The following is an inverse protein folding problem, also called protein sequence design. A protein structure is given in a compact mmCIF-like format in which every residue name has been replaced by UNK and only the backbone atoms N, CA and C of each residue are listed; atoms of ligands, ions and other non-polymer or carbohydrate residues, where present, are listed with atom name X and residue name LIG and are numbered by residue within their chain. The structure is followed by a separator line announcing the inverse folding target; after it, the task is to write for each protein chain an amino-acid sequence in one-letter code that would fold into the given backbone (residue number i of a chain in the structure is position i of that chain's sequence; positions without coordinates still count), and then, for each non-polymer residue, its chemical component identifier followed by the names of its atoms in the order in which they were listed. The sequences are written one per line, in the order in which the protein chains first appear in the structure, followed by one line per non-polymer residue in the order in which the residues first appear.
data_IF_955799680547
#
_entry.id   IF_955799680547
#
_cell.length_a   1.000
_cell.length_b   1.000
_cell.length_c   1.000
_cell.angle_alpha   90.00
_cell.angle_beta   90.00
_cell.angle_gamma   90.00
#
_symmetry.space_group_name_H-M   'P 1'
#
loop_
_entity.id
_entity.type
_entity.pdbx_description
1 polymer ?
#
# COMPACT_ATOMS: atom_id res chain seq x y z
N UNK A 1 -17.84 -10.54 5.01
CA UNK A 1 -19.63 -9.81 5.03
C UNK A 1 -19.44 -8.68 5.66
N UNK A 2 -19.83 -7.39 4.39
CA UNK A 2 -20.12 -5.67 5.22
C UNK A 2 -20.70 -5.71 6.61
N UNK A 3 -20.07 -4.72 7.13
CA UNK A 3 -20.49 -4.14 8.63
C UNK A 3 -21.93 -4.05 8.55
N UNK A 4 -22.64 -4.40 9.24
CA UNK A 4 -23.69 -4.53 9.57
C UNK A 4 -24.22 -2.93 9.50
N UNK A 5 -24.93 -2.47 8.74
CA UNK A 5 -25.03 -0.80 8.41
C UNK A 5 -24.39 -0.42 7.57
N UNK A 6 -23.10 -0.95 6.87
CA UNK A 6 -22.08 0.16 6.02
C UNK A 6 -23.13 -0.35 4.86
N UNK A 7 -23.36 0.83 4.00
CA UNK A 7 -23.84 0.55 2.70
C UNK A 7 -22.81 0.07 1.29
N UNK A 8 -23.24 -0.92 0.41
CA UNK A 8 -22.64 -1.01 -0.69
C UNK A 8 -22.46 0.03 -1.42
N UNK A 9 -21.48 0.42 -1.88
CA UNK A 9 -21.22 1.33 -3.17
C UNK A 9 -20.79 0.86 -4.46
N UNK A 10 -20.95 1.67 -5.21
CA UNK A 10 -20.96 0.87 -6.89
C UNK A 10 -19.35 1.71 -7.06
N UNK A 11 -18.50 0.81 -7.99
CA UNK A 11 -16.77 1.57 -7.77
C UNK A 11 -16.62 2.54 -8.69
N UNK A 12 -17.65 2.21 -10.04
CA UNK A 12 -17.19 2.99 -11.11
C UNK A 12 -18.18 4.75 -10.29
N UNK A 13 -19.40 4.83 -9.70
CA UNK A 13 -19.69 5.86 -9.38
C UNK A 13 -18.81 7.00 -8.25
N UNK A 14 -17.02 5.92 -7.97
CA UNK A 14 -16.53 6.19 -7.03
C UNK A 14 -15.40 6.66 -7.78
N UNK A 15 -14.94 5.90 -9.08
CA UNK A 15 -13.65 6.25 -9.84
C UNK A 15 -13.33 7.69 -9.89
N UNK A 16 -12.23 7.89 -9.49
CA UNK A 16 -11.23 8.95 -9.64
C UNK A 16 -11.69 10.20 -8.70
N UNK A 17 -12.70 9.61 -7.97
CA UNK A 17 -13.23 10.70 -6.59
C UNK A 17 -12.21 10.13 -5.41
N UNK A 18 -11.61 9.71 -5.05
CA UNK A 18 -10.94 8.62 -4.14
C UNK A 18 -9.19 8.49 -4.64
N UNK A 19 -8.57 9.24 -4.35
CA UNK A 19 -6.96 9.36 -4.23
C UNK A 19 -6.18 8.45 -3.42
N UNK A 20 -6.74 8.74 -2.69
CA UNK A 20 -6.05 8.10 -1.44
C UNK A 20 -6.18 7.08 -0.65
N UNK A 21 -5.39 5.69 -0.60
CA UNK A 21 -5.03 4.10 -0.32
C UNK A 21 -4.77 4.17 0.64
N UNK A 22 -4.98 3.36 1.95
CA UNK A 22 -4.56 3.20 3.50
C UNK A 22 -4.32 1.24 3.31
N UNK A 23 -3.63 1.25 3.71
CA UNK A 23 -3.55 -0.58 3.51
C UNK A 23 -3.38 -0.75 4.81
N UNK A 24 -4.07 -1.40 5.48
CA UNK A 24 -3.92 -1.60 7.34
C UNK A 24 -3.06 -3.06 7.96
N UNK A 25 -2.08 -3.11 7.87
CA UNK A 25 -1.43 -4.03 8.44
C UNK A 25 -2.30 -4.53 10.11
N UNK A 26 -1.36 -5.64 10.25
CA UNK A 26 -1.12 -5.96 11.95
C UNK A 26 -1.66 -5.03 12.93
N UNK A 27 -2.98 -4.80 13.37
CA UNK A 27 -3.05 -4.12 14.29
C UNK A 27 -3.69 -2.65 14.01
N UNK A 28 -3.64 -2.96 12.45
CA UNK A 28 -4.73 -1.27 11.86
C UNK A 28 -5.84 -2.29 11.30
N UNK A 29 -7.03 -2.11 11.14
CA UNK A 29 -8.17 -2.95 10.55
C UNK A 29 -9.29 -2.13 10.15
N UNK A 30 -9.06 -1.18 10.92
CA UNK A 30 -9.66 0.32 10.38
C UNK A 30 -10.05 1.74 10.96
N UNK A 31 -10.34 2.74 9.91
CA UNK A 31 -10.02 4.23 10.60
C UNK A 31 -11.39 4.86 10.56
N UNK A 32 -11.50 4.48 12.45
CA UNK A 32 -12.56 4.30 12.94
C UNK A 32 -12.18 5.96 13.55
N UNK A 33 -11.88 6.97 13.63
CA UNK A 33 -11.66 8.32 13.78
C UNK A 33 -11.96 9.15 12.25
N UNK A 34 -12.35 8.70 11.38
CA UNK A 34 -12.94 9.25 10.01
C UNK A 34 -14.37 8.49 9.46
N UNK A 35 -15.15 9.20 9.16
CA UNK A 35 -16.60 9.14 8.84
C UNK A 35 -16.75 7.68 7.62
N UNK A 36 -17.25 6.57 7.84
CA UNK A 36 -17.83 5.38 7.32
C UNK A 36 -18.98 6.35 6.10
N UNK A 37 -18.38 6.43 4.87
CA UNK A 37 -19.03 6.70 3.95
C UNK A 37 -19.81 4.71 3.09
N UNK A 38 -19.19 4.40 3.17
CA UNK A 38 -19.23 2.72 2.50
C UNK A 38 -18.68 2.01 2.26
N UNK A 39 -18.66 0.73 0.98
CA UNK A 39 -17.63 -0.02 0.89
C UNK A 39 -17.60 -0.38 -0.27
N UNK A 40 -16.82 -0.79 -1.20
CA UNK A 40 -16.97 -1.40 -2.30
C UNK A 40 -15.98 -2.73 -2.23
N UNK A 41 -16.42 -3.62 -3.10
CA UNK A 41 -16.03 -5.28 -2.96
C UNK A 41 -15.96 -5.94 -4.42
N UNK A 42 -14.97 -5.13 -5.49
CA UNK A 42 -15.09 -5.52 -6.79
C UNK A 42 -14.24 -7.26 -6.96
N UNK A 43 -14.55 -7.99 -8.14
CA UNK A 43 -13.85 -8.55 -8.26
C UNK A 43 -13.08 -8.18 -9.18
N UNK A 44 -11.40 -9.29 -8.52
CA UNK A 44 -10.80 -8.01 -10.20
C UNK A 44 -10.07 -9.35 -11.09
N UNK A 45 -9.30 -9.31 -11.74
CA UNK A 45 -9.13 -10.56 -12.76
C UNK A 45 -7.98 -11.46 -11.98
N UNK A 46 -7.44 -11.29 -11.02
CA UNK A 46 -6.47 -11.68 -10.31
C UNK A 46 -8.09 -12.12 -8.62
N UNK A 47 -8.96 -12.19 -8.93
CA UNK A 47 -9.51 -12.35 -7.74
C UNK A 47 -10.41 -11.15 -6.58
N UNK A 48 -10.93 -11.98 -5.88
CA UNK A 48 -11.17 -10.22 -4.80
C UNK A 48 -9.97 -10.14 -3.86
N UNK A 49 -10.27 -8.69 -3.01
CA UNK A 49 -9.47 -7.92 -2.33
C UNK A 49 -9.42 -8.93 -0.88
N UNK A 50 -8.73 -8.87 -0.11
CA UNK A 50 -8.77 -9.49 1.44
C UNK A 50 -9.65 -9.18 1.43
N UNK A 51 -10.45 -8.04 1.76
CA UNK A 51 -11.68 -7.94 2.24
C UNK A 51 -12.02 -6.88 1.30
N UNK A 52 -13.49 -6.14 1.56
CA UNK A 52 -14.17 -5.10 1.39
C UNK A 52 -13.00 -4.02 1.81
N UNK A 53 -13.02 -2.91 0.76
CA UNK A 53 -12.54 -1.62 0.75
C UNK A 53 -13.37 -0.71 1.64
N UNK A 54 -13.18 0.06 2.72
CA UNK A 54 -14.07 0.69 3.32
C UNK A 54 -14.00 2.12 2.86
N UNK A 55 -14.77 2.94 2.15
CA UNK A 55 -14.28 4.47 1.98
C UNK A 55 -14.75 5.29 3.17
N UNK A 56 -13.78 5.89 3.75
CA UNK A 56 -13.71 7.08 5.11
C UNK A 56 -13.98 8.13 4.05
N UNK A 57 -14.14 9.72 4.79
CA UNK A 57 -13.97 10.87 4.50
C UNK A 57 -13.81 11.55 6.09
N UNK A 58 -12.67 12.41 5.61
CA UNK A 58 -12.69 13.67 6.52
C UNK A 58 -13.74 14.41 6.68
N UNK A 59 -13.46 15.28 8.12
CA UNK A 59 -14.10 16.32 8.28
C UNK A 59 -14.51 17.04 6.79
N UNK A 60 -13.86 17.39 6.20
CA UNK A 60 -13.39 18.41 5.10
C UNK A 60 -14.34 17.52 3.86
N UNK A 61 -14.24 16.59 3.80
CA UNK A 61 -14.78 15.71 2.42
C UNK A 61 -13.99 15.04 1.76
N UNK A 62 -12.23 14.93 2.24
CA UNK A 62 -11.97 14.06 1.53
C UNK A 62 -12.07 13.01 1.53
N UNK A 63 -12.20 12.01 0.30
CA UNK A 63 -12.39 10.64 0.44
C UNK A 63 -11.13 9.75 0.81
N UNK A 64 -11.09 8.21 1.73
CA UNK A 64 -9.95 7.72 1.33
C UNK A 64 -10.41 6.12 1.52
N UNK A 65 -9.79 5.41 1.12
CA UNK A 65 -10.30 4.04 0.63
C UNK A 65 -9.19 3.42 1.64
N UNK A 66 -9.60 2.23 2.86
CA UNK A 66 -9.13 1.58 3.65
C UNK A 66 -9.36 0.25 3.43
N UNK A 67 -8.31 -0.43 3.20
CA UNK A 67 -8.24 -2.14 2.95
C UNK A 67 -7.18 -2.89 3.75
N UNK A 68 -8.31 -4.03 4.78
CA UNK A 68 -7.26 -4.53 6.34
C UNK A 68 -6.09 -5.57 5.09
N UNK A 69 -5.40 -5.68 5.13
CA UNK A 69 -4.27 -6.24 4.40
C UNK A 69 -4.81 -7.86 4.91
N UNK A 70 -4.86 -8.48 5.83
CA UNK A 70 -5.19 -9.39 6.43
C UNK A 70 -6.55 -9.87 6.36
N UNK A 71 -7.64 -9.15 6.11
CA UNK A 71 -9.15 -8.91 6.23
C UNK A 71 -9.14 -8.77 7.60
N UNK A 72 -10.82 -8.94 7.68
CA UNK A 72 -10.95 -8.49 9.03
C UNK A 72 -11.06 -9.92 9.86
N UNK A 73 -10.83 -9.54 11.20
CA UNK A 73 -10.61 -11.11 11.98
C UNK A 73 -8.82 -11.88 11.61
N UNK A 74 -8.26 -10.68 11.18
CA UNK A 74 -7.29 -11.72 10.46
C UNK A 74 -6.98 -12.55 9.58
N UNK A 75 -7.88 -12.76 8.90
CA UNK A 75 -7.95 -14.37 8.02
C UNK A 75 -6.85 -14.64 6.89
N UNK A 76 -6.53 -14.11 6.73
CA UNK A 76 -5.39 -14.42 5.25
C UNK A 76 -4.19 -14.55 6.04
N UNK A 77 -3.28 -15.36 5.92
CA UNK A 77 -1.86 -15.56 6.86
C UNK A 77 -1.01 -14.11 5.40
N UNK A 78 -0.01 -13.80 6.11
CA UNK A 78 0.82 -13.73 5.07
C UNK A 78 1.26 -14.02 3.56
N UNK A 79 1.42 -15.02 3.32
CA UNK A 79 1.46 -15.83 2.22
C UNK A 79 0.18 -15.73 1.42
N UNK A 80 -0.88 -15.86 2.22
CA UNK A 80 -2.24 -16.22 1.20
C UNK A 80 -2.72 -14.45 1.05
N UNK A 81 -2.36 -13.56 1.29
CA UNK A 81 -2.35 -12.16 0.89
C UNK A 81 -2.95 -12.00 -0.55
N UNK A 82 -3.77 -11.89 -0.96
CA UNK A 82 -4.30 -11.39 -2.40
C UNK A 82 -3.86 -10.37 -2.90
N UNK A 83 -2.38 -9.93 -2.85
CA UNK A 83 -1.55 -8.49 -2.99
C UNK A 83 -2.14 -8.46 -4.13
N UNK A 84 -2.94 -8.58 -5.24
CA UNK A 84 -2.61 -8.67 -6.82
C UNK A 84 -3.99 -7.71 -6.78
N UNK A 85 -4.92 -8.92 -6.35
CA UNK A 85 -6.24 -8.48 -6.08
C UNK A 85 -6.59 -7.10 -5.59
N UNK A 86 -6.02 -7.09 -4.26
CA UNK A 86 -5.77 -5.63 -3.12
C UNK A 86 -5.64 -4.64 -4.02
N UNK A 87 -4.29 -4.31 -4.92
CA UNK A 87 -3.67 -3.23 -5.77
C UNK A 87 -5.04 -3.15 -6.85
N UNK A 88 -4.81 -4.06 -7.69
CA UNK A 88 -5.81 -3.75 -8.99
C UNK A 88 -7.01 -3.34 -8.50
N UNK A 89 -7.72 -3.77 -7.43
CA UNK A 89 -9.16 -2.74 -6.72
C UNK A 89 -8.99 -1.28 -6.11
N UNK A 90 -7.56 -1.16 -5.99
CA UNK A 90 -7.24 0.56 -5.37
C UNK A 90 -7.15 0.65 -6.78
N UNK A 91 -6.67 0.40 -7.77
CA UNK A 91 -6.19 1.31 -9.09
C UNK A 91 -7.57 1.33 -9.50
N UNK A 92 -8.38 0.54 -9.66
CA UNK A 92 -9.82 0.40 -10.49
C UNK A 92 -10.73 1.96 -9.95
N UNK A 93 -10.92 1.82 -8.05
CA UNK A 93 -11.46 2.84 -7.99
C UNK A 93 -10.65 4.28 -8.01
N UNK A 94 -9.12 4.32 -8.67
CA UNK A 94 -8.58 5.56 -8.92
C UNK A 94 -7.56 6.40 -7.67
N UNK A 95 -7.35 5.21 -6.80
CA UNK A 95 -6.43 5.14 -6.35
C UNK A 95 -4.72 5.11 -6.85
N UNK A 96 -4.39 6.92 -6.40
CA UNK A 96 -2.86 7.31 -6.71
C UNK A 96 -1.49 7.20 -5.84
N UNK A 97 -2.16 7.51 -4.12
CA UNK A 97 -1.26 7.15 -3.57
C UNK A 97 -1.38 6.45 -2.35
N UNK A 98 -0.67 5.35 -1.84
CA UNK A 98 -1.14 4.29 -0.78
C UNK A 98 0.10 4.70 0.07
N UNK A 99 -0.56 4.37 1.36
CA UNK A 99 0.40 4.22 2.52
C UNK A 99 -0.19 3.02 3.26
N UNK A 100 0.91 2.24 3.27
CA UNK A 100 0.63 0.54 4.07
C UNK A 100 1.18 0.74 5.16
N UNK A 101 0.42 0.09 6.43
CA UNK A 101 1.21 0.09 7.62
C UNK A 101 1.30 -1.53 7.68
N UNK A 102 2.91 -1.93 8.69
CA UNK A 102 2.78 -3.04 8.94
C UNK A 102 3.47 -3.06 10.30
N UNK A 103 3.34 -3.80 11.51
CA UNK A 103 4.23 -4.20 12.24
C UNK A 103 5.29 -4.97 11.80
N UNK A 104 6.76 -4.72 12.46
CA UNK A 104 7.69 -5.21 12.11
C UNK A 104 8.91 -5.48 13.71
N UNK A 105 9.30 -6.79 13.02
CA UNK A 105 10.89 -6.50 14.50
C UNK A 105 11.54 -5.48 13.80
N UNK A 106 12.34 -4.83 14.99
CA UNK A 106 13.65 -3.97 15.06
C UNK A 106 14.22 -4.90 14.95
N UNK A 107 15.35 -4.19 13.83
CA UNK A 107 17.17 -5.31 13.59
C UNK A 107 18.03 -3.88 14.20
N UNK A 108 17.53 -2.75 15.05
CA UNK A 108 18.27 -1.63 15.40
C UNK A 108 18.20 -1.23 16.40
N UNK A 109 19.21 -1.42 17.56
CA UNK A 109 18.89 -0.41 19.29
C UNK A 109 17.99 0.58 19.15
N UNK A 110 18.16 1.70 18.47
CA UNK A 110 17.88 2.91 18.33
C UNK A 110 16.50 2.91 18.03
N UNK A 111 15.58 2.11 16.97
CA UNK A 111 14.46 2.11 16.74
C UNK A 111 13.60 1.00 17.64
N UNK A 112 13.07 1.56 18.08
CA UNK A 112 12.45 1.05 19.85
C UNK A 112 11.09 0.84 19.40
N UNK A 113 10.60 -0.70 20.03
CA UNK A 113 8.86 -0.84 19.97
C UNK A 113 7.90 0.55 20.61
N UNK A 114 7.38 0.86 19.37
CA UNK A 114 6.48 1.94 19.32
C UNK A 114 6.71 2.71 18.35
N UNK A 115 8.34 3.00 17.75
CA UNK A 115 8.53 3.79 16.78
C UNK A 115 7.94 3.61 15.47
N UNK A 116 7.96 4.65 14.57
CA UNK A 116 7.31 4.04 13.19
C UNK A 116 8.98 4.56 12.07
N UNK A 117 8.42 3.56 11.08
CA UNK A 117 10.16 3.67 9.88
C UNK A 117 9.99 4.06 8.94
N UNK A 118 9.72 4.62 7.94
CA UNK A 118 9.80 5.06 6.80
C UNK A 118 10.59 4.33 6.41
N UNK A 119 10.77 3.06 5.58
CA UNK A 119 12.28 2.71 4.52
C UNK A 119 12.19 3.44 3.10
N UNK A 120 13.27 3.29 2.54
CA UNK A 120 13.52 3.61 1.24
C UNK A 120 13.79 2.82 0.31
N UNK A 121 14.37 1.20 1.26
CA UNK A 121 14.66 0.23 0.64
C UNK A 121 14.44 -1.12 0.82
N UNK A 122 13.81 -2.21 0.02
CA UNK A 122 13.62 -3.27 0.27
C UNK A 122 14.20 -4.27 0.42
N UNK A 123 14.61 -5.64 1.13
CA UNK A 123 15.44 -6.59 0.81
C UNK A 123 14.07 -7.70 0.69
N UNK A 124 13.64 -7.88 -0.66
CA UNK A 124 12.51 -9.50 -0.40
C UNK A 124 13.26 -10.85 -0.45
N UNK A 125 12.76 -11.54 0.88
CA UNK A 125 13.29 -12.46 1.02
C UNK A 125 12.33 -13.56 0.84
N UNK A 126 10.69 -12.96 0.74
CA UNK A 126 9.90 -14.30 0.35
C UNK A 126 10.38 -15.28 -0.44
N UNK A 127 9.33 -16.32 -0.39
CA UNK A 127 9.47 -17.53 -1.46
C UNK A 127 8.43 -17.23 -2.51
N UNK A 128 9.09 -17.78 -3.75
CA UNK A 128 8.22 -18.18 -4.95
C UNK A 128 7.11 -18.48 -5.07
N UNK A 129 6.04 -18.94 -3.62
CA UNK A 129 4.87 -19.01 -3.67
C UNK A 129 3.96 -18.13 -3.79
N UNK A 130 4.34 -16.39 -3.65
CA UNK A 130 3.28 -15.37 -4.11
C UNK A 130 3.55 -15.19 -5.17
N UNK A 131 2.62 -14.87 -6.11
CA UNK A 131 2.63 -13.64 -7.41
C UNK A 131 3.37 -12.46 -7.07
N UNK A 132 4.49 -12.17 -7.59
CA UNK A 132 5.39 -10.93 -7.54
C UNK A 132 4.95 -10.06 -8.95
N UNK A 133 4.32 -10.42 -9.74
CA UNK A 133 4.19 -9.48 -10.97
C UNK A 133 2.52 -9.50 -11.41
N UNK A 134 1.98 -8.95 -11.70
CA UNK A 134 0.99 -8.85 -12.96
C UNK A 134 0.82 -8.54 -13.97
N UNK A 135 1.97 -8.76 -14.62
CA UNK A 135 2.87 -9.43 -15.67
C UNK A 135 3.16 -10.94 -15.68
N UNK A 136 1.97 -12.09 -16.05
CA UNK A 136 1.95 -13.42 -16.38
C UNK A 136 1.34 -13.58 -17.05
N UNK A 137 1.47 -14.76 -17.53
CA UNK A 137 0.50 -16.19 -18.38
C UNK A 137 0.46 -15.30 -19.75
N UNK A 138 1.39 -15.43 -20.47
CA UNK A 138 1.38 -14.73 -22.15
C UNK A 138 1.74 -12.98 -21.87
N UNK A 139 2.37 -12.54 -21.20
CA UNK A 139 3.14 -10.89 -21.03
C UNK A 139 4.30 -11.47 -20.39
N UNK A 140 5.33 -10.25 -20.51
CA UNK A 140 6.37 -9.82 -19.34
C UNK A 140 6.88 -8.86 -19.85
N UNK A 141 6.94 -7.97 -18.51
CA UNK A 141 7.12 -6.90 -18.03
C UNK A 141 8.19 -6.70 -16.86
N UNK A 142 9.37 -6.07 -17.17
CA UNK A 142 10.57 -5.66 -16.26
C UNK A 142 10.39 -4.67 -15.85
N UNK A 143 10.21 -3.79 -14.64
CA UNK A 143 10.02 -2.66 -13.78
C UNK A 143 11.30 -2.30 -13.28
N UNK A 144 11.71 -1.08 -13.40
CA UNK A 144 13.15 -1.02 -12.30
C UNK A 144 12.40 -0.69 -11.02
N UNK A 145 13.57 -1.24 -10.02
CA UNK A 145 12.77 -1.48 -8.52
C UNK A 145 13.90 -1.33 -7.77
N UNK A 146 15.10 -0.16 -8.04
CA UNK A 146 15.78 0.62 -7.83
C UNK A 146 15.51 1.70 -6.70
N UNK A 147 14.31 2.53 -6.73
CA UNK A 147 13.72 3.08 -5.61
C UNK A 147 12.22 2.58 -5.34
N UNK A 148 11.93 1.59 -4.75
CA UNK A 148 10.83 0.73 -4.60
C UNK A 148 9.95 1.67 -3.01
N UNK A 149 10.21 2.75 -2.92
CA UNK A 149 9.49 3.67 -2.10
C UNK A 149 9.18 4.89 -2.99
N UNK A 150 8.50 5.99 -2.78
CA UNK A 150 8.07 6.88 -3.18
C UNK A 150 8.58 8.51 -2.54
N UNK A 151 9.92 8.40 -2.44
CA UNK A 151 10.73 9.94 -1.89
C UNK A 151 9.57 10.94 -1.26
N UNK A 152 8.79 11.60 -2.37
CA UNK A 152 7.77 13.04 -1.89
C UNK A 152 6.73 12.71 -0.88
N UNK A 153 6.07 10.86 -0.84
CA UNK A 153 5.43 10.30 -0.26
C UNK A 153 6.10 10.03 1.12
N UNK A 154 7.00 9.52 1.79
CA UNK A 154 7.93 9.82 2.66
C UNK A 154 7.87 11.01 3.03
N UNK A 155 8.29 11.70 2.65
CA UNK A 155 8.96 13.58 2.94
C UNK A 155 7.64 14.04 3.39
N UNK A 156 6.28 13.83 2.84
CA UNK A 156 5.18 13.97 3.51
C UNK A 156 5.23 13.61 4.66
N UNK A 157 4.94 12.30 4.63
CA UNK A 157 4.48 11.49 5.96
C UNK A 157 5.64 12.40 7.01
N UNK A 158 6.97 12.09 6.41
CA UNK A 158 7.52 12.47 7.65
C UNK A 158 7.45 14.08 8.46
N UNK A 159 7.19 15.20 7.21
CA UNK A 159 7.01 16.85 7.58
C UNK A 159 5.44 16.26 8.65
N UNK A 160 4.46 14.94 9.05
CA UNK A 160 3.57 14.91 10.00
C UNK A 160 3.95 14.18 11.07
N UNK A 161 5.25 13.77 11.37
CA UNK A 161 5.78 13.10 12.35
C UNK A 161 5.35 13.57 14.22
N UNK A 162 5.01 14.84 14.32
CA UNK A 162 4.21 15.50 15.31
C UNK A 162 3.16 14.89 15.56
N UNK A 163 2.22 14.19 14.68
CA UNK A 163 1.48 13.52 15.05
C UNK A 163 0.93 12.60 16.12
N UNK A 164 2.37 11.54 16.36
CA UNK A 164 2.72 10.66 16.79
C UNK A 164 2.64 11.08 18.45
N UNK A 165 2.09 10.39 19.42
CA UNK A 165 1.47 10.91 20.75
C UNK A 165 2.28 9.69 21.39
N UNK A 166 3.20 10.52 22.81
CA UNK A 166 4.14 9.61 23.61
C UNK A 166 5.17 9.46 23.23
N UNK A 167 6.02 8.62 23.14
CA UNK A 167 7.36 8.13 23.46
C UNK A 167 7.57 8.02 22.00
N UNK A 168 6.69 7.64 21.32
CA UNK A 168 6.93 7.12 19.78
C UNK A 168 7.58 8.12 18.75
N UNK A 169 7.97 7.25 18.06
CA UNK A 169 9.25 8.74 16.96
C UNK A 169 8.84 7.93 15.67
N UNK A 170 8.96 9.23 14.65
CA UNK A 170 8.94 8.58 13.13
C UNK A 170 10.64 8.99 12.52
N UNK A 171 11.09 7.51 12.20
CA UNK A 171 12.29 7.71 11.47
C UNK A 171 11.84 7.59 10.11
N UNK A 172 12.71 8.84 9.35
CA UNK A 172 12.71 8.99 7.86
C UNK A 172 14.28 9.81 7.11
N UNK A 173 14.35 9.21 6.20
CA UNK A 173 15.40 10.23 5.41
C UNK A 173 15.30 11.45 5.22
N UNK A 174 16.39 12.14 5.23
CA UNK A 174 17.89 12.03 5.68
C UNK A 174 18.48 11.31 6.72
N UNK A 175 17.46 12.50 7.90
CA UNK A 175 18.04 12.19 9.28
C UNK A 175 18.32 10.21 9.38
N UNK A 176 17.34 9.54 8.99
CA UNK A 176 17.70 7.83 9.36
C UNK A 176 17.18 7.74 7.28
N UNK A 177 17.98 6.20 7.43
CA UNK A 177 17.89 5.49 6.13
C UNK A 177 17.52 4.29 6.92
N UNK A 178 16.90 3.72 6.37
CA UNK A 178 16.44 2.21 6.33
C UNK A 178 16.11 1.35 5.49
N UNK A 179 16.19 0.29 5.37
CA UNK A 179 16.08 -0.88 4.13
C UNK A 179 15.22 -1.84 5.32
N UNK A 180 13.66 -1.95 4.73
CA UNK A 180 12.94 -3.40 5.26
C UNK A 180 13.62 -4.46 4.78
N UNK A 181 13.57 -5.74 5.75
CA UNK A 181 13.79 -6.86 5.14
C UNK A 181 12.66 -7.95 5.35
N UNK A 182 11.90 -7.99 4.09
CA UNK A 182 10.67 -8.88 4.01
C UNK A 182 10.77 -10.43 3.81
N UNK A 183 10.61 -10.88 4.96
CA UNK A 183 10.42 -12.29 5.38
C UNK A 183 9.39 -13.14 4.92
N UNK A 184 8.55 -12.26 5.49
CA UNK A 184 7.08 -12.59 5.83
C UNK A 184 5.57 -11.64 5.05
N UNK A 185 5.95 -10.92 4.61
CA UNK A 185 5.28 -10.08 3.95
C UNK A 185 4.63 -8.66 4.23
N UNK A 186 5.89 -7.80 3.89
CA UNK A 186 5.93 -6.50 3.01
C UNK A 186 4.86 -7.06 1.86
N UNK A 187 4.53 -6.68 1.17
CA UNK A 187 3.85 -6.32 -0.39
C UNK A 187 4.54 -4.92 -1.21
N UNK A 188 5.42 -4.90 -1.82
CA UNK A 188 5.81 -4.31 -2.46
C UNK A 188 5.78 -4.53 -3.67
N UNK A 189 5.00 -4.46 -5.14
CA UNK A 189 4.18 -4.52 -5.72
C UNK A 189 4.26 -3.01 -7.04
N UNK A 190 5.65 -2.79 -7.80
CA UNK A 190 5.74 -2.89 -8.73
C UNK A 190 4.25 -2.26 -9.84
N UNK A 191 5.27 -1.29 -9.88
CA UNK A 191 4.05 0.06 -11.36
C UNK A 191 4.32 -0.32 -12.79
N UNK A 192 3.05 -0.61 -12.96
CA UNK A 192 2.80 -1.05 -15.03
C UNK A 192 3.15 -0.57 -15.94
N UNK A 193 3.30 -0.93 -16.85
CA UNK A 193 3.79 0.07 -18.41
C UNK A 193 3.35 -0.28 -19.11
N UNK A 194 2.46 0.51 -19.86
CA UNK A 194 1.51 0.38 -21.04
C UNK A 194 0.92 1.96 -21.52
N UNK A 195 1.09 1.80 -23.14
CA UNK A 195 0.86 3.40 -23.90
C UNK A 195 0.33 4.75 -22.83
N UNK A 196 0.49 5.78 -23.21
CA UNK A 196 0.25 6.84 -22.34
C UNK A 196 -0.59 7.05 -21.47
N UNK A 197 -0.82 6.78 -20.00
CA UNK A 197 -1.70 7.04 -19.14
C UNK A 197 -0.32 7.55 -17.50
N UNK A 198 -0.98 8.42 -17.16
CA UNK A 198 0.14 9.57 -16.16
C UNK A 198 0.64 8.47 -14.84
N UNK A 199 0.21 7.83 -14.07
CA UNK A 199 0.61 7.25 -13.16
C UNK A 199 0.68 5.79 -12.06
N UNK A 200 1.65 5.48 -12.30
CA UNK A 200 2.34 4.55 -11.15
C UNK A 200 1.74 4.77 -9.63
N UNK A 201 1.55 3.97 -9.13
CA UNK A 201 0.81 4.26 -7.79
C UNK A 201 2.08 4.38 -6.87
N UNK A 202 2.22 5.87 -6.24
CA UNK A 202 2.93 6.36 -5.28
C UNK A 202 2.76 5.38 -3.99
N UNK A 203 3.60 4.65 -3.38
CA UNK A 203 4.02 3.98 -2.84
C UNK A 203 4.84 4.06 -1.48
N UNK A 204 3.90 4.31 -0.31
CA UNK A 204 5.53 3.95 0.86
C UNK A 204 5.07 2.95 2.03
N UNK A 205 5.88 2.40 2.64
CA UNK A 205 5.77 1.60 3.69
C UNK A 205 5.95 2.26 4.36
N UNK A 206 5.02 2.17 5.53
CA UNK A 206 4.62 3.22 7.56
C UNK A 206 4.93 1.86 8.31
N UNK A 207 6.58 1.37 8.55
CA UNK A 207 6.90 0.62 9.52
C UNK A 207 6.40 0.63 10.68
N UNK A 208 5.71 0.05 11.57
CA UNK A 208 5.61 0.45 13.06
C UNK A 208 6.56 -0.89 13.79
N UNK A 209 7.37 -0.54 14.53
CA UNK A 209 8.34 -2.00 15.88
C UNK A 209 7.53 -2.05 16.52
N UNK A 210 7.03 -3.24 16.35
CA UNK A 210 6.71 -3.64 17.66
C UNK A 210 7.35 -4.58 19.03
N UNK A 211 8.78 -4.44 18.57
CA UNK A 211 9.44 -5.67 19.35
C UNK A 211 11.01 -5.50 18.72
N UNK A 212 11.84 -5.70 19.30
CA UNK A 212 13.51 -6.32 18.93
C UNK A 212 14.08 -7.35 17.58
N UNK A 213 13.05 -7.63 17.27
CA UNK A 213 12.58 -9.27 16.87
C UNK A 213 13.85 -10.53 17.58
N UNK A 214 14.56 -10.94 17.07
CA UNK A 214 15.08 -12.16 18.22
C UNK A 214 16.62 -11.22 18.53
N UNK A 215 17.36 -10.57 17.71
CA UNK A 215 18.78 -10.94 18.29
C UNK A 215 18.85 -10.47 19.74
N UNK A 216 17.77 -9.72 20.21
CA UNK A 216 18.63 -9.05 21.79
C UNK A 216 18.30 -9.82 22.69
N UNK A 217 19.38 -10.62 23.33
CA UNK A 217 18.91 -11.40 24.45
C UNK A 217 19.24 -11.18 25.64
N UNK A 218 18.87 -10.23 26.12
CA UNK A 218 19.56 -9.27 27.69
C UNK A 218 18.18 -8.50 28.02
N UNK A 219 17.35 -8.54 27.04
CA UNK A 219 15.53 -7.54 27.23
C UNK A 219 15.10 -9.21 27.47
N UNK A 220 13.55 -8.71 28.46
CA UNK A 220 13.04 -9.92 28.95
C UNK A 220 12.41 -10.28 27.48
N UNK A 221 12.11 -11.64 27.46
CA UNK A 221 11.32 -12.53 26.37
C UNK A 221 10.51 -11.51 26.14
N UNK A 222 10.47 -11.87 24.78
CA UNK A 222 9.15 -10.52 23.81
C UNK A 222 7.55 -11.21 24.51
N UNK A 223 7.42 -11.17 25.37
CA UNK A 223 5.46 -11.62 25.54
C UNK A 223 4.76 -11.06 24.37
N UNK A 224 4.09 -11.73 24.65
CA UNK A 224 2.54 -11.72 23.56
C UNK A 224 2.15 -10.46 24.08
N UNK A 225 1.36 -10.02 25.37
CA UNK A 225 1.31 -8.83 26.30
C UNK A 225 2.03 -7.67 25.60
N UNK A 226 3.05 -7.62 26.05
CA UNK A 226 4.03 -6.41 25.37
C UNK A 226 4.00 -6.17 24.15
N UNK A 227 3.87 -7.24 23.01
CA UNK A 227 3.64 -7.12 21.55
C UNK A 227 1.84 -6.53 21.63
N UNK A 228 1.13 -7.29 22.05
CA UNK A 228 -0.01 -6.52 21.68
C UNK A 228 -0.50 -5.59 22.33
N UNK A 229 -0.05 -4.73 23.70
CA UNK A 229 0.19 -3.37 24.14
C UNK A 229 0.82 -2.14 23.27
N UNK A 230 1.72 -2.79 22.49
CA UNK A 230 2.81 -1.92 21.41
C UNK A 230 1.50 -1.53 20.24
N UNK A 231 1.05 -3.31 20.14
CA UNK A 231 0.37 -2.81 18.77
C UNK A 231 -0.72 -1.53 18.65
N UNK A 232 -1.45 -1.86 20.26
CA UNK A 232 -2.74 -0.74 20.19
C UNK A 232 -2.19 0.51 20.27
N UNK A 233 -1.32 0.62 20.84
CA UNK A 233 -0.90 2.41 20.99
C UNK A 233 -0.28 2.27 19.31
N UNK A 234 0.25 1.65 19.23
CA UNK A 234 0.69 2.10 17.78
C UNK A 234 -0.66 1.95 16.41
N UNK A 235 -1.66 1.45 16.29
CA UNK A 235 -2.61 1.30 15.77
C UNK A 235 -3.57 2.79 15.87
N UNK A 236 -3.75 4.10 17.37
CA UNK A 236 -4.25 5.03 17.49
C UNK A 236 -3.30 6.00 17.28
N UNK A 237 -1.76 5.52 16.97
CA UNK A 237 -0.65 6.71 16.35
C UNK A 237 -0.83 6.86 15.03
N UNK A 238 -1.24 5.14 14.72
CA UNK A 238 -1.19 5.28 12.75
C UNK A 238 -1.84 5.89 12.29
N UNK A 239 -3.89 6.12 12.94
CA UNK A 239 -4.90 6.62 12.61
C UNK A 239 -4.93 8.41 12.69
N UNK A 240 -3.80 8.85 13.74
CA UNK A 240 -3.62 10.58 13.96
C UNK A 240 -2.80 10.59 12.73
N UNK A 241 -1.65 9.60 12.66
CA UNK A 241 -0.90 10.21 11.50
C UNK A 241 -1.74 10.17 10.24
N UNK A 242 -2.16 8.98 9.65
CA UNK A 242 -3.21 9.11 8.48
C UNK A 242 -4.20 10.34 8.49
N UNK A 243 -4.95 10.67 9.30
CA UNK A 243 -5.49 12.28 9.64
C UNK A 243 -4.60 13.29 9.35
N UNK A 244 -3.97 13.46 10.18
CA UNK A 244 -2.86 14.05 9.74
C UNK A 244 -2.39 14.56 8.18
N UNK A 245 -1.76 13.26 7.92
CA UNK A 245 -1.31 13.36 6.58
C UNK A 245 -2.57 14.19 5.37
N UNK A 246 -3.41 13.10 5.06
CA UNK A 246 -4.44 13.61 4.58
C UNK A 246 -4.67 14.81 3.97
N UNK A 247 -5.00 15.84 4.73
CA UNK A 247 -5.14 17.31 3.62
C UNK A 247 -4.15 17.68 2.67
N UNK A 248 -2.90 17.41 2.76
CA UNK A 248 -1.47 17.67 2.24
C UNK A 248 -1.66 16.76 1.07
N UNK A 249 -1.51 15.33 1.31
CA UNK A 249 -1.76 14.20 0.46
C UNK A 249 -2.98 14.47 -0.66
N UNK A 250 -4.18 15.01 0.11
CA UNK A 250 -5.10 15.62 -0.87
C UNK A 250 -4.53 16.46 -2.21
N UNK A 251 -4.08 17.59 -1.82
CA UNK A 251 -3.46 18.41 -2.65
C UNK A 251 -1.99 17.72 -3.58
N UNK A 252 -1.49 17.04 -3.27
CA UNK A 252 -0.20 16.72 -3.43
C UNK A 252 -0.76 15.33 -4.63
N UNK A 253 -1.74 14.97 -4.88
CA UNK A 253 -2.29 13.79 -5.38
C UNK A 253 -3.20 14.25 -6.34
N UNK A 254 -3.45 15.41 -6.19
CA UNK A 254 -4.52 16.27 -7.49
C UNK A 254 -4.28 16.06 -8.92
N UNK A 255 -3.29 16.36 -8.78
CA UNK A 255 -2.43 16.80 -10.30
C UNK A 255 -1.44 16.02 -10.51
N UNK A 256 -1.97 14.89 -11.09
CA UNK A 256 -1.40 13.42 -11.65
C UNK A 256 -0.02 13.75 -12.90
N UNK A 257 0.01 15.63 -13.16
CA UNK A 257 1.18 16.01 -13.96
C UNK A 257 1.94 16.40 -13.41
N UNK A 258 1.99 17.05 -12.04
CA UNK A 258 2.57 17.62 -11.11
C UNK A 258 3.92 17.01 -10.50
N UNK A 259 4.65 17.87 -9.99
CA UNK A 259 6.06 17.44 -9.11
C UNK A 259 5.94 16.01 -8.30
N UNK A 260 4.92 15.99 -7.36
CA UNK A 260 4.82 14.49 -6.76
C UNK A 260 4.76 13.35 -7.56
N UNK A 261 4.45 13.40 -8.66
CA UNK A 261 4.92 12.06 -9.61
C UNK A 261 5.91 12.12 -10.70
N UNK A 262 6.77 12.72 -10.24
CA UNK A 262 7.54 13.01 -11.73
C UNK A 262 8.62 11.88 -11.85
N UNK A 263 8.92 11.45 -10.56
CA UNK A 263 9.83 10.16 -10.92
C UNK A 263 9.63 8.67 -11.26
N UNK A 264 8.17 8.80 -11.07
CA UNK A 264 6.96 7.75 -11.38
C UNK A 264 6.18 7.42 -12.66
N UNK A 265 6.24 8.69 -12.80
CA UNK A 265 5.41 9.40 -13.91
C UNK A 265 6.31 8.55 -15.28
N UNK A 266 5.21 7.93 -16.21
CA UNK A 266 5.95 7.27 -17.12
C UNK A 266 7.14 6.36 -16.77
N UNK A 267 7.40 6.07 -15.32
CA UNK A 267 8.60 4.98 -14.69
C UNK A 267 7.89 3.65 -15.78
N UNK A 268 6.62 3.83 -16.15
CA UNK A 268 5.80 2.67 -16.89
C UNK A 268 5.34 3.03 -18.44
N UNK A 269 6.32 3.52 -19.27
CA UNK A 269 6.60 3.55 -20.54
C UNK A 269 7.07 2.29 -21.68
N UNK A 270 8.56 1.43 -20.78
CA UNK A 270 9.44 0.49 -21.69
C UNK A 270 9.50 -0.69 -20.62
N UNK A 271 8.40 -1.76 -20.18
CA UNK A 271 8.33 -2.68 -19.10
C UNK A 271 8.12 -3.83 -19.82
N UNK A 272 7.17 -4.11 -20.74
CA UNK A 272 6.69 -4.56 -21.59
C UNK A 272 7.68 -5.25 -22.30
N UNK A 273 8.03 -6.04 -22.06
CA UNK A 273 9.28 -6.83 -23.64
C UNK A 273 8.63 -7.92 -24.43
N UNK A 274 7.70 -8.47 -24.17
CA UNK A 274 6.74 -9.45 -24.95
C UNK A 274 6.27 -8.32 -26.26
N UNK A 275 6.64 -8.80 -27.56
CA UNK A 275 6.52 -8.38 -28.77
C UNK A 275 4.84 -8.13 -28.64
N UNK A 276 4.63 -7.16 -29.49
CA UNK A 276 3.10 -6.99 -29.31
C UNK A 276 2.00 -7.98 -30.20
N UNK A 277 2.68 -8.85 -31.16
CA UNK A 277 1.84 -9.70 -31.49
C UNK A 277 1.90 -11.11 -31.06
N UNK A 278 2.50 -11.12 -29.94
CA UNK A 278 2.98 -11.92 -29.42
C UNK A 278 2.19 -12.11 -27.76
N UNK A 279 1.68 -11.22 -27.66
CA UNK A 279 0.43 -10.61 -26.29
C UNK A 279 -0.46 -11.74 -26.02
N UNK A 280 -0.38 -12.74 -25.54
CA UNK A 280 -2.15 -13.76 -25.59
C UNK A 280 -2.93 -12.51 -24.89
N UNK A 281 -4.35 -12.64 -25.81
CA UNK A 281 -5.48 -11.74 -25.52
C UNK A 281 -5.84 -11.69 -24.25
N UNK A 282 -5.77 -12.78 -23.45
CA UNK A 282 -6.28 -12.84 -21.91
C UNK A 282 -5.29 -12.28 -20.98
N UNK A 283 -3.29 -12.27 -21.40
CA UNK A 283 -2.87 -10.93 -20.84
C UNK A 283 -3.13 -9.85 -21.03
N UNK A 284 -3.20 -9.54 -22.23
CA UNK A 284 -3.78 -8.04 -22.61
C UNK A 284 -5.27 -7.20 -21.93
N UNK A 285 -6.09 -7.94 -21.62
CA UNK A 285 -7.28 -8.31 -21.13
C UNK A 285 -7.25 -7.72 -19.41
N UNK A 286 -6.08 -8.59 -18.85
CA UNK A 286 -5.97 -8.26 -17.22
C UNK A 286 -4.79 -6.75 -17.28
N UNK A 287 -3.90 -6.65 -18.37
CA UNK A 287 -3.51 -5.33 -18.43
C UNK A 287 -4.36 -4.35 -18.74
N UNK A 288 -5.24 -4.51 -18.96
CA UNK A 288 -6.28 -3.61 -19.79
C UNK A 288 -6.88 -2.95 -18.30
N UNK A 289 -7.53 -3.68 -17.54
CA UNK A 289 -8.06 -3.53 -16.03
C UNK A 289 -7.49 -2.58 -15.07
N UNK A 290 -5.93 -2.33 -15.58
CA UNK A 290 -5.04 -1.74 -14.84
C UNK A 290 -4.67 -0.68 -15.57
N UNK A 291 -5.69 -1.01 -16.78
CA UNK A 291 -4.87 0.58 -17.82
C UNK A 291 -5.47 0.29 -18.84
N UNK A 292 -6.78 0.97 -18.90
CA UNK A 292 -7.80 1.08 -19.84
C UNK A 292 -7.43 1.18 -21.07
N UNK A 293 -6.16 2.11 -20.97
CA UNK A 293 -5.75 2.86 -22.62
C UNK A 293 -4.67 2.14 -22.92
N UNK A 294 -4.76 0.32 -22.55
CA UNK A 294 -3.72 -0.66 -23.04
C UNK A 294 -4.21 -0.92 -24.29
N UNK A 295 -3.80 0.02 -25.15
CA UNK A 295 -3.52 -0.46 -27.32
C UNK A 295 -3.46 -1.74 -27.53
N UNK A 296 -2.40 -2.81 -26.92
CA UNK A 296 -1.39 -3.67 -27.73
C UNK A 296 -2.66 -4.81 -27.79
N UNK A 297 -3.01 -5.10 -29.18
CA UNK A 297 -3.77 -6.13 -29.50
C UNK A 297 -3.08 -7.17 -30.38
N UNK A 298 -2.81 -8.84 -30.19
CA UNK A 298 -2.40 -9.32 -31.01
C UNK A 298 -3.27 -8.78 -32.39
N UNK A 299 -2.28 -8.95 -33.53
CA UNK A 299 -3.03 -8.73 -34.85
C UNK A 299 -2.81 -10.41 -34.97
N UNK A 300 -4.27 -10.91 -35.31
CA UNK A 300 -4.60 -12.33 -35.98
C UNK A 300 -3.74 -12.73 -37.25
#
# INVERSE_FOLDING_TARGET
MADAGVPLLDIEELAGTVHIGIIGGSGLYALDNLAVIGAVYPHTPWGHPSDHITICATSSGTKVAFLPRHGKGHFWTPSEVPARANLAALKRLGVRSILAFSAVGSLREEIRPGDFVLPEQIIDRTKGIRPASFFDKGIVGHVPFGDPFHAPLASLIAAHAGALQGAAKLHAAPDRRATLICMGGAVVLDSHRVAPVPVVIAYQMVCMATDYDCWREEHEAVTVETVVATMHANKDNAKRLVEAVIPDLEVAVKDIEGAFFDKIRGAAKFAVMTAPEKVLPEAAERVRYLHPQYTYAATN
#
